data_IF_885328945269
#
_entry.id   IF_885328945269
#
_cell.length_a   1.000
_cell.length_b   1.000
_cell.length_c   1.000
_cell.angle_alpha   90.00
_cell.angle_beta   90.00
_cell.angle_gamma   90.00
#
_symmetry.space_group_name_H-M   'P 1'
#
loop_
_entity.id
_entity.type
_entity.pdbx_description
1 polymer ?
#
# COMPACT_ATOMS: atom_id res chain seq x y z
N UNK A 1 4.53 1.24 -65.45
CA UNK A 1 5.12 0.30 -64.89
C UNK A 1 5.73 0.49 -64.08
N UNK A 2 6.16 1.35 -62.79
CA UNK A 2 7.19 1.44 -61.74
C UNK A 2 7.02 1.99 -60.22
N UNK A 3 5.39 1.13 -59.88
CA UNK A 3 4.40 1.87 -59.06
C UNK A 3 4.29 0.73 -57.75
N UNK A 4 4.94 -0.64 -58.25
CA UNK A 4 4.56 -1.63 -57.44
C UNK A 4 5.90 -2.27 -56.45
N UNK A 5 6.84 -1.64 -56.49
CA UNK A 5 7.69 -2.17 -55.88
C UNK A 5 8.46 -1.34 -54.49
N UNK A 6 7.45 0.00 -54.04
CA UNK A 6 7.77 0.61 -52.95
C UNK A 6 6.98 0.17 -52.25
N UNK A 7 5.61 -0.70 -52.41
CA UNK A 7 4.81 -0.56 -51.51
C UNK A 7 4.56 -2.29 -50.24
N UNK A 8 5.89 -2.80 -51.38
CA UNK A 8 6.07 -4.67 -50.29
C UNK A 8 7.20 -4.20 -49.25
N UNK A 9 8.00 -3.37 -49.34
CA UNK A 9 9.73 -2.78 -48.32
C UNK A 9 8.64 -1.75 -47.48
N UNK A 10 7.32 -1.07 -47.51
CA UNK A 10 7.22 -0.48 -46.25
C UNK A 10 6.13 -0.79 -45.51
N UNK A 11 5.39 -1.91 -45.90
CA UNK A 11 4.47 -2.69 -45.15
C UNK A 11 4.82 -3.83 -43.84
N UNK A 12 5.96 -4.08 -44.04
CA UNK A 12 6.51 -4.74 -42.58
C UNK A 12 7.44 -3.91 -41.97
N UNK A 13 7.89 -3.12 -41.88
CA UNK A 13 8.76 -1.86 -41.77
C UNK A 13 7.82 -1.20 -40.45
N UNK A 14 6.34 -1.03 -40.76
CA UNK A 14 5.21 -0.09 -39.94
C UNK A 14 4.95 -1.34 -39.42
N UNK A 15 5.08 -2.90 -39.46
CA UNK A 15 4.61 -4.03 -38.40
C UNK A 15 5.28 -4.01 -37.20
N UNK A 16 6.65 -3.77 -37.47
CA UNK A 16 7.49 -3.99 -36.45
C UNK A 16 7.57 -2.98 -35.56
N UNK A 17 7.42 -1.89 -36.23
CA UNK A 17 6.68 -0.47 -34.79
C UNK A 17 5.77 -0.65 -33.94
N UNK A 18 4.38 -1.59 -34.57
CA UNK A 18 3.21 -1.96 -33.88
C UNK A 18 3.52 -2.31 -32.91
N UNK A 19 4.15 -3.89 -32.87
CA UNK A 19 4.78 -4.24 -32.25
C UNK A 19 5.56 -4.37 -30.53
N UNK A 20 6.54 -3.23 -31.06
CA UNK A 20 7.47 -2.38 -30.12
C UNK A 20 7.04 -1.74 -29.27
N UNK A 21 5.55 -1.04 -29.15
CA UNK A 21 5.02 0.09 -28.89
C UNK A 21 4.62 0.01 -27.28
N UNK A 22 4.27 -1.63 -27.03
CA UNK A 22 3.25 -1.84 -25.95
C UNK A 22 4.01 -2.61 -24.82
N UNK A 23 5.30 -3.14 -24.40
CA UNK A 23 5.50 -3.34 -23.39
C UNK A 23 4.74 -2.79 -22.14
N UNK A 24 3.88 -2.87 -21.19
CA UNK A 24 3.65 -2.18 -20.30
C UNK A 24 4.68 -2.25 -19.37
N UNK A 25 5.45 -0.91 -19.09
CA UNK A 25 6.12 -0.44 -18.24
C UNK A 25 6.03 -1.38 -16.71
N UNK A 26 5.99 -2.41 -16.07
CA UNK A 26 5.55 -3.43 -14.98
C UNK A 26 4.99 -2.39 -14.12
N UNK A 27 6.06 -1.59 -13.20
CA UNK A 27 5.85 -1.13 -12.49
C UNK A 27 4.01 0.02 -13.00
N UNK A 28 4.01 0.70 -13.95
CA UNK A 28 2.61 1.09 -14.03
C UNK A 28 1.54 0.08 -13.30
N UNK A 29 1.60 -1.07 -13.83
CA UNK A 29 0.71 -2.00 -13.12
C UNK A 29 0.49 -2.51 -11.83
N UNK A 30 1.57 -2.07 -11.42
CA UNK A 30 2.07 -2.36 -9.32
C UNK A 30 1.34 -1.39 -9.02
N UNK A 31 1.81 0.00 -9.41
CA UNK A 31 1.37 0.96 -8.79
C UNK A 31 -0.38 1.38 -8.59
N UNK A 32 -0.89 1.14 -9.74
CA UNK A 32 -2.62 0.77 -9.96
C UNK A 32 -2.89 -0.09 -9.09
N UNK A 33 -2.22 -1.22 -8.50
CA UNK A 33 -2.57 -2.32 -7.89
C UNK A 33 -2.67 -1.87 -6.64
N UNK A 34 -1.33 -1.08 -6.18
CA UNK A 34 -1.10 -0.46 -4.52
C UNK A 34 -2.64 0.21 -4.66
N UNK A 35 -2.77 1.32 -5.49
CA UNK A 35 -3.51 2.75 -5.55
C UNK A 35 -5.13 1.72 -5.47
N UNK A 36 -5.36 0.67 -6.22
CA UNK A 36 -6.41 -0.24 -5.67
C UNK A 36 -6.65 -0.74 -4.26
N UNK A 37 -5.69 -1.69 -3.80
CA UNK A 37 -5.66 -2.01 -2.34
C UNK A 37 -5.68 -1.22 -1.80
N UNK A 38 -5.62 0.29 -1.85
CA UNK A 38 -5.46 1.14 -0.99
C UNK A 38 -6.85 1.55 -0.58
N UNK A 39 -7.31 1.62 -2.09
CA UNK A 39 -8.93 1.51 -1.73
C UNK A 39 -9.88 0.78 -1.01
N UNK A 40 -9.62 -0.30 -1.41
CA UNK A 40 -10.40 -1.35 -0.59
C UNK A 40 -9.97 -1.49 1.15
N UNK A 41 -9.03 -1.35 1.36
CA UNK A 41 -8.26 -0.72 2.72
C UNK A 41 -9.36 0.37 3.18
N UNK A 42 -9.62 1.13 2.65
CA UNK A 42 -10.53 2.57 3.15
C UNK A 42 -11.84 1.96 3.57
N UNK A 43 -12.22 1.58 2.06
CA UNK A 43 -13.33 1.04 1.88
C UNK A 43 -13.62 -0.22 3.41
N UNK A 44 -13.14 -0.89 3.62
CA UNK A 44 -12.75 -1.70 4.88
C UNK A 44 -12.80 -1.11 6.49
N UNK A 45 -12.71 0.71 6.68
CA UNK A 45 -12.69 0.74 7.70
C UNK A 45 -11.05 0.93 7.98
N UNK A 46 -10.22 0.76 7.41
CA UNK A 46 -8.60 0.84 7.91
C UNK A 46 -8.26 1.95 8.01
N UNK A 47 -8.68 3.02 7.42
CA UNK A 47 -8.20 4.38 7.49
C UNK A 47 -9.28 5.11 8.39
N UNK A 48 -8.59 5.96 9.32
CA UNK A 48 -9.51 7.25 9.77
C UNK A 48 -9.99 7.76 9.15
N UNK A 49 -11.20 8.24 9.19
CA UNK A 49 -11.97 9.40 9.10
C UNK A 49 -11.81 10.94 9.19
N UNK A 50 -11.53 11.91 8.97
CA UNK A 50 -10.97 13.07 9.68
C UNK A 50 -12.09 13.54 10.81
N UNK A 51 -13.81 12.96 10.39
CA UNK A 51 -14.80 13.26 11.65
C UNK A 51 -14.24 12.06 13.06
N UNK A 52 -13.64 11.28 12.61
CA UNK A 52 -12.88 10.03 13.74
C UNK A 52 -11.39 11.15 14.11
N UNK A 53 -10.92 11.51 13.96
CA UNK A 53 -9.73 12.18 14.56
C UNK A 53 -10.52 12.97 15.22
N UNK A 54 -11.00 14.24 14.17
CA UNK A 54 -11.52 15.08 15.17
C UNK A 54 -12.55 15.43 16.44
N UNK A 55 -13.04 13.98 17.03
CA UNK A 55 -13.56 13.57 17.76
C UNK A 55 -12.44 12.69 18.96
N UNK A 56 -11.67 12.73 18.44
CA UNK A 56 -10.60 11.60 19.29
C UNK A 56 -9.77 13.12 19.64
N UNK A 57 -9.58 14.39 19.20
CA UNK A 57 -8.75 15.20 19.35
C UNK A 57 -8.85 15.99 21.01
N UNK A 58 -8.15 16.06 21.88
CA UNK A 58 -8.35 17.11 23.42
C UNK A 58 -8.80 18.48 23.16
N UNK A 59 -8.71 18.84 22.09
CA UNK A 59 -8.91 20.18 21.70
C UNK A 59 -10.14 20.14 21.65
N UNK A 60 -10.50 19.89 20.57
CA UNK A 60 -12.16 19.38 20.94
C UNK A 60 -12.60 18.95 21.90
N UNK A 61 -12.83 18.10 22.62
CA UNK A 61 -13.49 17.31 23.81
C UNK A 61 -13.16 18.67 25.13
N UNK A 62 -12.25 19.84 25.08
CA UNK A 62 -12.07 20.72 25.80
C UNK A 62 -13.18 21.68 25.30
N UNK A 63 -13.78 22.19 24.09
CA UNK A 63 -14.32 23.70 24.00
C UNK A 63 -15.76 23.03 24.08
N UNK A 64 -16.54 22.87 25.07
CA UNK A 64 -17.84 22.74 24.38
C UNK A 64 -18.42 23.81 24.12
N UNK A 65 -19.00 22.99 22.74
CA UNK A 65 -19.62 23.95 21.52
C UNK A 65 -20.47 25.19 23.24
N UNK A 66 -20.52 26.51 22.98
CA UNK A 66 -21.14 27.78 23.64
C UNK A 66 -22.17 27.50 22.59
N UNK A 67 -23.01 26.71 23.04
CA UNK A 67 -24.79 26.57 23.10
C UNK A 67 -25.06 26.67 24.54
N UNK A 68 -25.12 27.93 25.11
CA UNK A 68 -26.00 28.56 25.81
C UNK A 68 -27.39 27.85 26.17
N UNK A 69 -27.38 26.70 27.91
CA UNK A 69 -29.04 26.35 27.83
C UNK A 69 -28.92 25.00 28.61
N UNK A 70 -28.54 24.89 29.93
CA UNK A 70 -28.89 24.05 30.58
C UNK A 70 -29.44 23.48 30.22
N UNK A 71 -28.53 21.53 30.47
CA UNK A 71 -29.98 20.37 30.88
C UNK A 71 -28.81 19.99 31.74
N UNK A 72 -28.60 19.63 33.12
CA UNK A 72 -27.76 18.95 33.97
C UNK A 72 -27.93 17.14 33.63
N UNK A 73 -27.62 16.74 32.75
CA UNK A 73 -27.64 15.56 32.27
C UNK A 73 -26.86 14.93 33.06
N UNK A 74 -27.98 13.87 34.06
CA UNK A 74 -27.48 12.79 34.89
C UNK A 74 -26.16 11.87 34.12
N UNK A 75 -25.20 11.54 34.71
CA UNK A 75 -24.14 10.95 34.47
C UNK A 75 -24.16 9.28 34.06
N UNK A 76 -25.43 8.64 33.91
CA UNK A 76 -25.70 7.75 32.92
C UNK A 76 -25.90 7.70 31.44
N UNK A 77 -25.92 8.99 30.92
CA UNK A 77 -25.54 8.95 29.66
C UNK A 77 -24.27 9.00 28.99
N UNK A 78 -23.06 9.14 30.19
CA UNK A 78 -21.69 9.26 29.73
C UNK A 78 -21.15 7.83 28.85
N UNK A 79 -21.69 6.53 29.75
CA UNK A 79 -21.20 5.08 29.34
C UNK A 79 -21.86 4.97 27.80
N UNK A 80 -22.79 5.00 27.36
CA UNK A 80 -23.21 4.96 26.40
C UNK A 80 -22.47 5.77 24.91
N UNK A 81 -22.08 6.57 25.27
CA UNK A 81 -21.34 7.46 23.77
C UNK A 81 -20.18 7.22 23.52
N UNK A 82 -19.52 6.23 24.51
CA UNK A 82 -18.33 5.09 24.40
C UNK A 82 -18.56 4.19 23.09
N UNK A 83 -19.77 3.80 22.61
CA UNK A 83 -20.20 2.41 22.07
C UNK A 83 -20.40 2.43 20.79
N UNK A 84 -20.21 4.16 20.38
CA UNK A 84 -20.72 4.23 18.71
C UNK A 84 -19.93 4.97 18.09
N UNK A 85 -18.80 5.57 18.52
CA UNK A 85 -17.56 5.72 17.53
C UNK A 85 -16.84 4.88 16.91
N UNK A 86 -17.20 4.40 15.59
CA UNK A 86 -16.31 3.41 14.99
C UNK A 86 -14.98 4.18 14.78
N UNK A 87 -13.75 2.83 15.71
CA UNK A 87 -12.86 3.44 15.26
C UNK A 87 -12.26 2.62 14.23
N UNK A 88 -11.28 3.24 13.99
CA UNK A 88 -10.04 3.31 12.53
C UNK A 88 -9.77 2.21 13.29
N UNK A 89 -9.95 0.42 12.43
CA UNK A 89 -9.21 -0.92 12.82
C UNK A 89 -7.70 -1.11 12.32
N UNK A 90 -7.11 -0.57 11.55
CA UNK A 90 -5.74 -0.77 11.33
C UNK A 90 -5.59 0.58 10.48
N UNK A 91 -4.77 2.02 11.18
CA UNK A 91 -4.68 2.91 11.10
C UNK A 91 -3.03 3.29 10.44
N UNK A 92 -2.06 2.18 11.67
CA UNK A 92 -0.80 2.31 11.37
C UNK A 92 -0.32 1.50 9.81
N UNK A 93 -1.00 -0.01 9.45
CA UNK A 93 -0.75 -0.09 8.27
C UNK A 93 -1.27 0.13 7.44
N UNK A 94 -2.61 0.99 7.52
CA UNK A 94 -3.24 1.91 6.12
C UNK A 94 -2.25 3.04 5.86
N UNK A 95 -1.41 3.52 6.91
CA UNK A 95 -0.90 4.78 6.79
C UNK A 95 0.60 4.44 5.92
N UNK A 96 1.29 3.46 6.66
CA UNK A 96 2.08 2.75 5.80
C UNK A 96 2.36 2.83 4.64
N UNK A 97 1.19 2.27 3.84
CA UNK A 97 0.85 1.49 2.68
C UNK A 97 0.75 2.73 2.14
N UNK A 98 -0.18 3.90 2.34
CA UNK A 98 -0.03 5.57 1.54
C UNK A 98 1.50 5.75 1.33
N UNK A 99 2.11 6.10 2.40
CA UNK A 99 3.81 6.51 2.35
C UNK A 99 3.94 5.89 1.30
N UNK A 100 4.34 4.33 1.50
CA UNK A 100 5.06 3.70 0.34
C UNK A 100 4.35 3.65 -1.11
N UNK A 101 3.08 4.31 -1.36
CA UNK A 101 2.43 4.73 -2.45
C UNK A 101 3.05 5.92 -2.58
N UNK A 102 3.33 6.83 -2.09
CA UNK A 102 3.95 8.09 -2.29
C UNK A 102 5.65 8.42 -2.82
N UNK A 103 6.10 7.74 -2.21
CA UNK A 103 7.45 6.71 -1.98
C UNK A 103 7.72 6.45 -3.25
N UNK A 104 7.10 5.57 -3.98
CA UNK A 104 6.95 4.55 -5.13
C UNK A 104 6.93 5.91 -6.26
N UNK A 105 5.91 6.71 -5.82
CA UNK A 105 5.61 8.00 -6.75
C UNK A 105 6.95 8.78 -7.19
N UNK A 106 7.41 9.47 -6.22
CA UNK A 106 8.93 9.99 -5.58
C UNK A 106 9.63 9.40 -6.22
N UNK A 107 10.37 7.85 -6.31
CA UNK A 107 11.23 7.03 -7.09
C UNK A 107 10.81 6.84 -8.76
N UNK A 108 9.50 7.14 -9.15
CA UNK A 108 9.82 7.05 -10.76
C UNK A 108 9.90 8.33 -11.03
N UNK A 109 9.71 9.50 -10.28
CA UNK A 109 10.56 10.83 -10.52
C UNK A 109 11.78 10.73 -10.43
N UNK A 110 12.35 9.99 -9.95
CA UNK A 110 13.96 10.20 -10.06
C UNK A 110 14.31 9.08 -10.54
N UNK A 111 13.67 8.82 -12.22
CA UNK A 111 13.72 7.29 -13.15
C UNK A 111 14.62 6.31 -12.18
N UNK A 112 14.33 6.06 -10.70
CA UNK A 112 14.67 4.93 -9.92
C UNK A 112 13.09 3.97 -10.33
N UNK A 113 13.05 3.25 -11.37
CA UNK A 113 11.92 2.14 -11.22
C UNK A 113 11.97 0.87 -10.73
N UNK A 114 13.29 0.22 -10.29
CA UNK A 114 13.24 -0.83 -9.10
C UNK A 114 12.85 -0.67 -7.61
N UNK A 115 13.58 0.72 -7.36
CA UNK A 115 13.27 1.54 -6.22
C UNK A 115 11.39 1.19 -6.07
N UNK A 116 10.71 2.34 -6.97
CA UNK A 116 9.54 2.34 -7.21
C UNK A 116 9.11 1.60 -7.45
N UNK A 117 9.00 -0.28 -8.01
CA UNK A 117 8.36 -1.60 -7.95
C UNK A 117 8.32 -2.00 -6.37
N UNK A 118 9.76 -2.25 -5.71
CA UNK A 118 9.96 -2.45 -4.56
C UNK A 118 8.85 -1.36 -3.40
N UNK A 119 8.26 -0.15 -3.63
CA UNK A 119 7.78 0.45 -2.64
C UNK A 119 6.14 0.23 -3.34
N UNK A 120 5.90 -0.22 -4.31
CA UNK A 120 4.65 -0.35 -4.50
C UNK A 120 4.02 -1.38 -4.33
N UNK A 121 4.83 -2.57 -4.28
CA UNK A 121 4.96 -4.02 -3.68
C UNK A 121 4.99 -3.73 -2.49
N UNK A 122 5.73 -3.17 -1.20
CA UNK A 122 5.47 -3.25 0.05
C UNK A 122 3.68 -2.41 0.21
N UNK A 123 3.75 -1.27 -0.59
CA UNK A 123 2.35 -0.37 -0.27
C UNK A 123 1.00 -1.03 -0.41
N UNK A 124 0.91 -2.41 -1.38
CA UNK A 124 0.05 -3.08 -1.45
C UNK A 124 -0.29 -4.22 -0.69
N UNK A 125 0.89 -5.22 -0.20
CA UNK A 125 0.46 -5.44 0.74
C UNK A 125 0.67 -5.32 2.07
N UNK A 126 1.26 -4.18 2.84
CA UNK A 126 0.67 -3.12 4.04
C UNK A 126 -1.32 -2.85 3.69
N UNK A 127 -1.89 -2.47 2.87
CA UNK A 127 -2.49 -2.20 2.47
C UNK A 127 -3.59 -3.53 2.85
N UNK A 128 -3.26 -4.56 2.18
CA UNK A 128 -4.02 -5.92 2.19
C UNK A 128 -3.97 -6.27 3.53
N UNK A 129 -3.00 -6.07 4.35
CA UNK A 129 -3.04 -6.37 5.91
C UNK A 129 -3.88 -5.70 6.59
N UNK A 130 -4.07 -3.98 5.89
CA UNK A 130 -4.96 -3.20 6.70
C UNK A 130 -6.19 -3.19 6.69
N UNK A 131 -6.58 -3.99 5.17
CA UNK A 131 -8.02 -4.50 4.94
C UNK A 131 -7.88 -5.93 5.71
N UNK A 132 -7.41 -7.15 5.73
CA UNK A 132 -7.50 -8.12 6.65
C UNK A 132 -7.78 -7.49 8.18
N UNK A 133 -7.12 -6.84 8.73
CA UNK A 133 -7.67 -6.51 10.15
C UNK A 133 -8.42 -5.51 10.45
N UNK A 134 -8.73 -4.82 9.38
CA UNK A 134 -10.28 -4.12 9.36
C UNK A 134 -11.69 -5.03 9.49
N UNK A 135 -11.32 -6.31 8.58
CA UNK A 135 -12.61 -6.65 8.43
C UNK A 135 -12.70 -7.66 9.66
N UNK A 136 -11.72 -8.20 9.99
CA UNK A 136 -11.54 -8.90 11.32
C UNK A 136 -11.65 -8.60 12.75
N UNK A 137 -11.46 -7.07 12.63
CA UNK A 137 -10.82 -6.57 13.94
C UNK A 137 -10.16 -7.04 14.71
N UNK A 138 -9.11 -7.92 13.74
CA UNK A 138 -7.89 -8.47 14.95
C UNK A 138 -6.82 -8.21 14.40
N UNK A 139 -6.69 -6.73 14.85
CA UNK A 139 -4.98 -5.74 14.93
C UNK A 139 -4.19 -6.93 15.14
N UNK A 140 -3.21 -7.17 14.70
CA UNK A 140 -1.70 -7.67 15.30
C UNK A 140 -1.42 -6.84 16.74
N UNK A 141 -1.98 -6.30 17.52
CA UNK A 141 -1.84 -5.92 18.56
C UNK A 141 -0.46 -6.73 19.40
N UNK A 142 0.64 -6.26 19.38
CA UNK A 142 1.96 -7.13 19.29
C UNK A 142 1.68 -7.74 20.95
N UNK A 143 1.47 -8.60 20.92
CA UNK A 143 0.50 -9.42 22.65
C UNK A 143 1.96 -8.96 23.25
N UNK A 144 2.02 -8.14 23.98
CA UNK A 144 3.21 -7.55 25.28
C UNK A 144 4.03 -9.15 25.00
N UNK A 145 5.74 -8.47 24.94
CA UNK A 145 6.51 -9.64 24.16
C UNK A 145 6.26 -10.90 24.95
N UNK A 146 5.76 -11.83 24.24
CA UNK A 146 5.80 -13.25 25.17
C UNK A 146 6.67 -13.65 24.21
N UNK A 147 8.15 -13.35 24.53
CA UNK A 147 9.45 -14.40 24.35
C UNK A 147 9.01 -15.86 23.90
N UNK A 148 9.58 -16.39 22.11
CA UNK A 148 9.47 -16.95 21.99
C UNK A 148 8.47 -17.55 21.35
N UNK A 149 7.93 -17.34 19.98
CA UNK A 149 7.62 -18.72 19.06
C UNK A 149 7.43 -18.05 17.70
N UNK A 150 8.77 -18.24 16.84
CA UNK A 150 8.26 -18.29 15.03
C UNK A 150 6.78 -18.83 15.20
N UNK A 151 6.26 -17.68 14.36
CA UNK A 151 4.83 -18.51 13.34
C UNK A 151 5.25 -17.09 12.55
N UNK A 152 6.44 -17.26 11.35
CA UNK A 152 6.33 -17.20 9.97
C UNK A 152 5.22 -17.73 9.39
N UNK A 153 4.03 -17.15 9.65
CA UNK A 153 2.77 -17.98 8.36
C UNK A 153 2.66 -16.82 7.14
N UNK A 154 4.27 -16.77 6.20
CA UNK A 154 4.11 -16.76 4.89
C UNK A 154 2.70 -17.63 4.41
N UNK A 155 1.63 -17.56 4.17
CA UNK A 155 0.66 -18.42 3.08
C UNK A 155 1.13 -17.96 1.82
N UNK A 156 2.02 -18.85 1.50
CA UNK A 156 2.10 -18.84 -0.51
C UNK A 156 1.26 -19.57 -0.90
N UNK A 157 0.41 -19.15 -1.62
CA UNK A 157 -0.83 -19.94 -2.21
C UNK A 157 0.30 -20.31 -3.42
N UNK A 158 0.13 -21.76 -3.14
CA UNK A 158 1.08 -22.35 -4.27
C UNK A 158 0.30 -23.08 -5.49
N UNK A 159 0.43 -21.80 -6.68
CA UNK A 159 -0.70 -22.83 -7.74
C UNK A 159 0.07 -23.09 -8.76
N UNK A 160 0.82 -24.27 -8.32
CA UNK A 160 1.23 -25.30 -9.16
C UNK A 160 0.74 -25.65 -10.91
N UNK A 161 1.72 -25.25 -11.64
CA UNK A 161 2.42 -25.64 -12.96
C UNK A 161 3.63 -25.99 -12.91
N UNK A 162 4.10 -26.89 -12.75
CA UNK A 162 5.51 -27.68 -13.02
C UNK A 162 6.54 -27.44 -14.70
N UNK A 163 7.21 -27.53 -15.12
CA UNK A 163 8.76 -27.51 -14.58
C UNK A 163 9.88 -26.74 -15.74
N UNK A 164 10.78 -26.79 -15.50
CA UNK A 164 12.18 -26.97 -16.56
C UNK A 164 12.79 -25.63 -17.15
N UNK A 165 12.84 -24.72 -16.66
CA UNK A 165 14.19 -23.92 -17.07
C UNK A 165 15.28 -23.47 -15.35
N UNK A 166 16.48 -24.08 -15.78
CA UNK A 166 16.91 -23.92 -14.70
C UNK A 166 18.04 -22.37 -14.51
N UNK A 167 18.27 -21.50 -13.61
CA UNK A 167 19.46 -21.12 -13.32
C UNK A 167 19.00 -19.79 -12.93
N UNK A 168 19.18 -18.70 -12.36
CA UNK A 168 18.81 -17.20 -12.15
C UNK A 168 18.15 -17.13 -11.57
N UNK A 169 17.45 -17.24 -10.50
CA UNK A 169 16.52 -16.82 -9.58
C UNK A 169 16.35 -17.22 -7.86
N UNK A 170 17.56 -16.88 -7.52
CA UNK A 170 17.75 -16.48 -5.79
C UNK A 170 18.07 -15.76 -5.20
N UNK A 171 17.51 -14.10 -6.08
CA UNK A 171 17.54 -12.74 -5.23
C UNK A 171 16.68 -12.12 -4.91
N UNK A 172 15.35 -12.39 -5.52
CA UNK A 172 14.49 -11.48 -5.95
C UNK A 172 13.78 -11.58 -4.77
N UNK A 173 13.58 -12.35 -3.39
CA UNK A 173 11.91 -12.62 -2.81
C UNK A 173 12.33 -12.22 -1.13
N UNK A 174 13.76 -11.92 -1.01
CA UNK A 174 14.23 -11.55 0.89
C UNK A 174 12.92 -10.58 0.70
N UNK A 175 12.09 -10.66 1.86
CA UNK A 175 11.48 -9.44 2.34
C UNK A 175 12.07 -8.54 2.78
N UNK A 176 11.72 -7.11 2.45
CA UNK A 176 12.69 -6.26 2.91
C UNK A 176 12.26 -5.88 4.66
N UNK A 177 13.04 -6.68 5.69
CA UNK A 177 12.98 -6.23 6.97
C UNK A 177 12.45 -4.67 7.31
N UNK A 178 12.12 -4.64 8.26
CA UNK A 178 11.47 -2.69 8.17
C UNK A 178 12.78 -2.36 9.35
N UNK A 179 13.86 -3.30 9.40
CA UNK A 179 15.13 -2.67 9.84
C UNK A 179 16.11 -2.40 9.22
N UNK A 180 16.11 -2.87 7.40
CA UNK A 180 16.61 -2.73 6.43
C UNK A 180 16.64 -0.65 5.41
N UNK A 181 15.46 -0.11 6.10
CA UNK A 181 15.45 1.21 5.61
C UNK A 181 16.33 2.37 5.83
N UNK A 182 17.30 2.22 6.76
CA UNK A 182 18.20 3.31 6.82
C UNK A 182 19.11 3.28 5.82
N UNK A 183 19.88 1.78 5.14
CA UNK A 183 20.62 1.36 4.26
C UNK A 183 20.45 1.76 2.72
N UNK A 184 18.99 2.26 2.61
CA UNK A 184 18.67 2.54 1.07
C UNK A 184 18.94 4.39 1.18
N UNK A 185 18.74 4.96 2.32
CA UNK A 185 19.01 6.64 2.33
C UNK A 185 20.57 6.89 2.23
N UNK A 186 21.27 5.87 2.25
CA UNK A 186 22.53 6.24 2.56
C UNK A 186 23.30 6.35 0.91
N UNK A 187 22.89 5.06 0.06
CA UNK A 187 23.48 5.16 -1.33
C UNK A 187 22.99 5.88 -2.07
N UNK A 188 21.72 6.97 -1.71
CA UNK A 188 21.77 8.23 -2.85
C UNK A 188 22.20 9.18 -2.32
N UNK A 189 22.81 9.70 -1.35
CA UNK A 189 24.09 10.63 -1.04
C UNK A 189 25.45 10.69 -1.59
N UNK A 190 26.14 9.77 -2.34
CA UNK A 190 27.25 9.45 -2.56
C UNK A 190 27.56 10.15 -4.13
N UNK A 191 26.33 10.70 -4.85
CA UNK A 191 26.68 10.94 -6.10
C UNK A 191 26.35 12.64 -6.46
N UNK A 192 26.87 13.04 -5.51
CA UNK A 192 27.01 15.02 -5.86
C UNK A 192 27.93 15.20 -5.60
#
# INVERSE_FOLDING_TARGET
>A
MTSSLARTLFQPLMLFFLASACAPIEYTVVIVEASEALEAARMAGAACTQSQLDARSPVTASRPAAESGQELASTESRAAFEEAVPRCAAPYEYYKAVEYQSKAREEVGFSDYQAALKYARASRDHARKAKKIAETGEADIPAAPKTSSSSSSSSSDSSDSKPADKIEKDVRDTPISDDDWDLVHDASQEGR
#
